data_IF_680236299171
#
_entry.id   IF_680236299171
#
_cell.length_a   1.000
_cell.length_b   1.000
_cell.length_c   1.000
_cell.angle_alpha   90.00
_cell.angle_beta   90.00
_cell.angle_gamma   90.00
#
_symmetry.space_group_name_H-M   'P 1'
#
loop_
_entity.id
_entity.type
_entity.pdbx_description
1 polymer ?
#
# COMPACT_ATOMS: atom_id res chain seq x y z
N UNK A 1 7.48 -2.90 -8.04
CA UNK A 1 6.57 -1.63 -8.31
C UNK A 1 5.21 -2.09 -7.59
N UNK A 2 4.21 -2.22 -8.35
CA UNK A 2 3.08 -2.63 -7.78
C UNK A 2 2.53 -3.38 -6.28
N UNK A 3 3.75 -3.78 -5.67
CA UNK A 3 3.83 -4.26 -4.34
C UNK A 3 3.58 -3.09 -3.13
N UNK A 4 4.39 -2.11 -3.57
CA UNK A 4 4.64 -0.96 -2.36
C UNK A 4 3.32 0.00 -2.64
N UNK A 5 3.10 0.08 -3.60
CA UNK A 5 1.85 0.92 -4.23
C UNK A 5 0.59 0.46 -3.50
N UNK A 6 0.11 -1.14 -4.06
CA UNK A 6 -0.82 -1.94 -3.40
C UNK A 6 -0.72 -1.64 -1.88
N UNK A 7 0.51 -1.42 -1.00
CA UNK A 7 0.31 -1.06 0.33
C UNK A 7 0.29 0.37 0.63
N UNK A 8 -0.25 1.10 -0.05
CA UNK A 8 -0.56 2.32 0.13
C UNK A 8 -2.24 2.23 -0.23
N UNK A 9 -2.70 1.19 -1.31
CA UNK A 9 -4.51 1.02 -0.80
C UNK A 9 -4.57 0.32 0.18
N UNK A 10 -3.63 -0.80 0.70
CA UNK A 10 -3.98 -1.23 1.97
C UNK A 10 -4.07 0.06 2.92
N UNK A 11 -3.56 0.64 3.02
CA UNK A 11 -3.49 2.05 4.25
C UNK A 11 -4.82 2.96 4.13
N UNK A 12 -5.73 3.00 2.49
CA UNK A 12 -6.75 3.65 2.50
C UNK A 12 -7.83 2.75 3.39
N UNK A 13 -7.90 1.04 3.20
CA UNK A 13 -8.55 0.63 4.16
C UNK A 13 -8.17 0.46 4.85
N UNK A 14 -7.04 0.38 5.81
CA UNK A 14 -7.28 -0.12 7.36
C UNK A 14 -7.01 1.25 8.09
N UNK A 15 -7.19 2.19 7.53
CA UNK A 15 -7.01 4.04 8.32
C UNK A 15 -7.51 4.35 7.87
N UNK A 16 -8.82 4.92 7.60
CA UNK A 16 -10.02 5.22 6.89
C UNK A 16 -10.01 6.75 7.66
N UNK A 17 -9.38 6.64 8.45
CA UNK A 17 -9.63 8.59 9.54
C UNK A 17 -8.39 9.23 9.06
N UNK A 18 -7.16 8.69 8.10
CA UNK A 18 -6.37 9.45 7.77
C UNK A 18 -6.59 10.48 7.11
N UNK A 19 -5.81 11.52 7.00
CA UNK A 19 -6.30 12.78 5.72
C UNK A 19 -6.13 12.34 4.77
N UNK A 20 -5.05 11.28 4.23
CA UNK A 20 -4.70 11.06 2.95
C UNK A 20 -6.23 10.37 2.24
N UNK A 21 -6.50 9.18 3.42
CA UNK A 21 -7.83 8.47 3.34
C UNK A 21 -8.61 9.06 3.10
N UNK A 22 -9.10 10.22 3.79
CA UNK A 22 -10.36 11.31 3.59
C UNK A 22 -10.60 12.00 2.12
N UNK A 23 -9.00 12.46 1.73
CA UNK A 23 -8.81 13.55 0.84
C UNK A 23 -9.23 12.48 -0.81
N UNK A 24 -8.45 11.22 -0.86
CA UNK A 24 -8.71 10.35 -1.82
C UNK A 24 -9.82 9.42 -1.82
N UNK A 25 -10.79 9.27 -0.59
CA UNK A 25 -12.36 8.87 -0.54
C UNK A 25 -12.98 9.96 -1.26
N UNK A 26 -13.07 11.24 -0.56
CA UNK A 26 -13.80 12.42 -0.75
C UNK A 26 -13.63 12.55 -2.59
N UNK A 27 -12.42 12.35 -3.17
CA UNK A 27 -12.10 12.94 -4.41
C UNK A 27 -12.35 11.77 -5.30
N UNK A 28 -12.48 10.25 -5.13
CA UNK A 28 -12.19 9.26 -6.35
C UNK A 28 -13.56 8.23 -5.65
N UNK A 29 -13.87 8.44 -4.50
CA UNK A 29 -15.10 7.24 -4.12
C UNK A 29 -15.51 7.87 -2.81
N UNK A 30 -16.50 8.88 -3.16
CA UNK A 30 -17.05 9.59 -1.60
C UNK A 30 -17.90 8.91 -1.85
N UNK A 31 -19.15 8.13 -2.72
CA UNK A 31 -19.89 7.29 -2.29
C UNK A 31 -20.15 5.54 -2.55
N UNK A 32 -18.70 5.21 -2.66
CA UNK A 32 -18.54 3.85 -2.82
C UNK A 32 -17.24 3.35 -2.15
N UNK A 33 -16.95 2.17 -2.46
CA UNK A 33 -15.80 1.84 -1.72
C UNK A 33 -14.77 1.21 -2.13
N UNK A 34 -13.17 1.98 -2.20
CA UNK A 34 -12.39 1.13 -2.87
C UNK A 34 -12.25 0.29 -3.87
N UNK A 35 -12.70 -0.44 -3.12
CA UNK A 35 -12.64 -2.29 -4.52
C UNK A 35 -13.78 -1.59 -5.90
N UNK A 36 -14.19 -0.89 -5.36
CA UNK A 36 -14.88 -0.92 -6.46
C UNK A 36 -15.60 0.83 -7.06
N UNK A 37 -14.29 1.33 -6.70
CA UNK A 37 -13.80 2.85 -7.20
C UNK A 37 -13.42 2.46 -8.77
N UNK A 38 -14.14 3.54 -9.70
CA UNK A 38 -13.54 3.34 -11.05
C UNK A 38 -12.82 4.29 -11.14
N UNK A 39 -11.63 3.88 -12.19
CA UNK A 39 -10.60 5.27 -12.63
C UNK A 39 -10.66 6.31 -12.62
N UNK A 40 -11.44 6.35 -13.54
CA UNK A 40 -12.30 8.11 -13.71
C UNK A 40 -11.70 8.45 -14.97
N UNK A 41 -12.18 9.47 -15.27
CA UNK A 41 -11.35 10.52 -16.27
C UNK A 41 -10.43 11.83 -15.73
N UNK A 42 -9.56 11.62 -15.85
CA UNK A 42 -8.19 12.69 -15.57
C UNK A 42 -7.89 12.38 -13.93
N UNK A 43 -7.84 11.06 -13.64
CA UNK A 43 -7.30 11.11 -12.76
C UNK A 43 -5.17 11.07 -12.23
N UNK A 44 -5.53 11.25 -11.12
CA UNK A 44 -4.19 11.55 -10.65
C UNK A 44 -2.92 10.26 -10.72
N UNK A 45 -1.93 10.19 -11.52
CA UNK A 45 -1.14 9.52 -11.24
C UNK A 45 -0.70 8.12 -10.10
N UNK A 46 -0.94 8.97 -8.47
CA UNK A 46 -1.32 8.79 -7.55
C UNK A 46 -2.27 7.31 -7.97
N UNK A 47 -3.28 8.43 -8.08
CA UNK A 47 -4.91 6.69 -7.98
C UNK A 47 -4.62 6.22 -9.44
N UNK A 48 -4.31 6.29 -10.48
CA UNK A 48 -4.01 5.63 -11.45
C UNK A 48 -3.11 4.39 -11.18
N UNK A 49 -2.02 4.47 -10.26
CA UNK A 49 -1.01 3.52 -9.92
C UNK A 49 -1.93 2.51 -8.35
N UNK A 50 -2.13 3.13 -7.78
CA UNK A 50 -3.15 2.53 -6.66
C UNK A 50 -3.82 1.60 -7.37
N UNK A 51 -5.25 1.72 -8.31
CA UNK A 51 -6.27 1.33 -9.01
C UNK A 51 -5.29 -0.50 -9.52
N UNK A 52 -4.30 0.06 -10.66
CA UNK A 52 -3.88 -0.49 -10.91
C UNK A 52 -2.80 -1.70 -9.80
N UNK A 53 -2.75 -1.51 -8.75
CA UNK A 53 -2.37 -2.48 -7.96
C UNK A 53 -3.29 -3.10 -7.04
N UNK A 54 -5.03 -2.31 -7.49
CA UNK A 54 -5.93 -3.74 -6.66
C UNK A 54 -5.95 -4.73 -6.81
N UNK A 55 -5.58 -5.81 -7.87
CA UNK A 55 -5.45 -6.37 -8.40
C UNK A 55 -4.50 -7.80 -7.08
N UNK A 56 -3.63 -7.60 -7.06
CA UNK A 56 -3.03 -7.90 -5.35
C UNK A 56 -3.80 -7.70 -4.22
N UNK A 57 -4.24 -6.54 -3.98
CA UNK A 57 -5.38 -5.97 -2.88
C UNK A 57 -6.29 -6.76 -2.95
N UNK A 58 -6.90 -7.17 -3.64
CA UNK A 58 -8.55 -8.61 -4.11
C UNK A 58 -8.06 -9.29 -3.58
N UNK A 59 -6.62 -10.29 -4.27
CA UNK A 59 -5.89 -11.46 -3.99
C UNK A 59 -5.77 -11.74 -2.61
N UNK A 60 -5.22 -10.41 -1.47
CA UNK A 60 -4.82 -11.23 -0.45
C UNK A 60 -5.81 -10.28 0.70
N UNK A 61 -6.65 -9.49 0.20
CA UNK A 61 -7.18 -8.58 1.80
C UNK A 61 -9.07 -9.50 2.10
N UNK A 62 -8.62 -9.63 2.79
CA UNK A 62 -9.87 -10.17 4.11
C UNK A 62 -10.68 -9.68 5.02
N UNK A 63 -11.92 -9.65 4.83
CA UNK A 63 -12.64 -8.76 6.37
C UNK A 63 -12.61 -9.84 7.57
N UNK A 64 -11.46 -9.49 8.38
CA UNK A 64 -11.75 -10.10 9.52
C UNK A 64 -12.98 -9.64 10.60
N UNK A 65 -14.16 -10.77 10.66
CA UNK A 65 -15.36 -10.51 11.32
C UNK A 65 -14.99 -10.42 13.03
N UNK A 66 -15.07 -9.19 13.59
CA UNK A 66 -15.72 -8.33 14.85
C UNK A 66 -17.08 -9.34 15.32
N UNK A 67 -17.82 -7.98 14.97
CA UNK A 67 -19.56 -7.71 15.30
C UNK A 67 -20.10 -7.57 13.81
N UNK A 68 -19.60 -7.92 12.93
CA UNK A 68 -20.65 -7.87 11.52
C UNK A 68 -20.99 -6.77 11.12
N UNK A 69 -21.01 -5.66 11.65
CA UNK A 69 -21.83 -4.47 11.51
C UNK A 69 -21.21 -3.75 10.19
N UNK A 70 -20.34 -3.92 10.10
CA UNK A 70 -19.40 -3.27 8.72
C UNK A 70 -19.11 -3.99 7.80
N UNK A 71 -19.12 -5.29 7.60
CA UNK A 71 -18.88 -6.19 6.68
C UNK A 71 -20.32 -6.86 5.65
N UNK A 72 -20.22 -6.44 4.68
CA UNK A 72 -21.31 -6.95 4.09
C UNK A 72 -21.48 -8.28 3.11
N UNK A 73 -22.27 -8.89 3.46
CA UNK A 73 -22.42 -10.70 3.20
C UNK A 73 -21.76 -10.83 1.71
N UNK A 74 -22.42 -10.61 0.67
CA UNK A 74 -22.07 -10.93 -1.06
C UNK A 74 -21.10 -9.95 -1.99
N UNK A 75 -20.36 -8.63 -1.11
CA UNK A 75 -19.78 -8.01 -1.70
C UNK A 75 -17.92 -7.86 -1.24
N UNK A 76 -17.75 -8.38 0.21
CA UNK A 76 -17.24 -7.85 0.78
C UNK A 76 -16.09 -9.04 0.85
N UNK A 77 -14.98 -9.85 0.48
CA UNK A 77 -13.71 -11.07 0.85
C UNK A 77 -13.64 -11.26 1.98
N UNK A 78 -14.94 -11.94 2.89
CA UNK A 78 -14.81 -12.60 4.25
C UNK A 78 -14.72 -13.73 4.34
N UNK A 79 -14.83 -14.50 3.37
CA UNK A 79 -14.50 -16.25 3.57
C UNK A 79 -13.39 -16.89 3.78
N UNK A 80 -13.17 -17.75 4.26
CA UNK A 80 -11.71 -18.67 4.43
C UNK A 80 -10.90 -18.91 3.27
N UNK A 81 -11.73 -19.09 2.39
CA UNK A 81 -11.42 -19.74 1.00
C UNK A 81 -10.17 -18.73 0.27
N UNK A 82 -8.74 -19.11 0.38
CA UNK A 82 -7.59 -17.91 -0.16
C UNK A 82 -8.16 -17.72 -2.01
N UNK A 83 -8.31 -18.52 -2.50
CA UNK A 83 -8.61 -17.88 -4.14
C UNK A 83 -9.98 -17.22 -4.31
N UNK A 84 -10.92 -18.06 -3.51
CA UNK A 84 -12.54 -17.54 -3.84
C UNK A 84 -12.97 -16.79 -2.55
N UNK A 85 -12.54 -15.68 -1.70
CA UNK A 85 -13.42 -15.21 -0.69
C UNK A 85 -14.94 -14.69 -0.24
N UNK A 86 -15.76 -14.86 -1.74
CA UNK A 86 -17.03 -14.32 -1.52
C UNK A 86 -17.89 -15.64 -1.37
N UNK A 87 -19.17 -15.28 -0.80
CA UNK A 87 -20.38 -16.28 -1.15
C UNK A 87 -20.62 -16.32 -2.38
N UNK A 88 -20.66 -17.60 -2.63
CA UNK A 88 -21.19 -18.55 -4.14
C UNK A 88 -22.80 -18.27 -4.18
N UNK A 89 -23.39 -18.69 -2.61
CA UNK A 89 -24.84 -18.67 -2.82
C UNK A 89 -25.71 -17.75 -3.37
N UNK A 90 -26.59 -18.12 -4.61
CA UNK A 90 -27.35 -17.46 -5.49
C UNK A 90 -28.29 -16.07 -4.52
N UNK A 91 -28.21 -15.40 -4.58
CA UNK A 91 -29.07 -14.47 -3.73
C UNK A 91 -30.05 -14.50 -4.60
N UNK A 92 -31.14 -14.99 -4.05
CA UNK A 92 -32.43 -15.18 -3.75
C UNK A 92 -33.34 -13.25 -3.72
N UNK A 93 -34.22 -13.06 -4.64
CA UNK A 93 -35.13 -12.10 -4.81
C UNK A 93 -35.23 -11.38 -3.17
N UNK A 94 -35.97 -12.58 -2.26
CA UNK A 94 -36.49 -11.97 -1.01
C UNK A 94 -35.35 -12.21 -0.18
N UNK A 95 -33.97 -12.36 -0.14
CA UNK A 95 -32.79 -12.50 0.70
C UNK A 95 -32.83 -11.31 1.83
N UNK A 96 -33.28 -11.36 3.15
CA UNK A 96 -33.22 -10.44 4.12
C UNK A 96 -32.03 -9.90 4.66
N UNK A 97 -31.05 -10.85 4.78
CA UNK A 97 -29.70 -10.59 5.21
C UNK A 97 -28.81 -9.62 4.72
N UNK A 98 -28.28 -8.61 4.84
CA UNK A 98 -27.20 -7.60 4.07
C UNK A 98 -26.03 -7.85 4.49
N UNK A 99 -25.86 -7.88 5.80
CA UNK A 99 -24.75 -7.69 6.44
C UNK A 99 -24.25 -8.93 7.68
N UNK A 100 -23.11 -9.18 7.85
CA UNK A 100 -22.28 -10.46 8.68
C UNK A 100 -23.11 -10.47 9.85
N UNK A 101 -23.43 -9.05 10.36
CA UNK A 101 -24.05 -9.29 11.80
C UNK A 101 -25.50 -10.06 11.68
N UNK A 102 -26.17 -9.80 10.92
CA UNK A 102 -28.06 -10.63 10.62
C UNK A 102 -27.05 -12.29 10.78
N UNK A 103 -26.48 -12.66 9.99
CA UNK A 103 -26.20 -13.99 10.37
C UNK A 103 -25.75 -14.42 11.83
N UNK A 104 -25.58 -13.79 12.69
CA UNK A 104 -24.79 -13.84 14.18
C UNK A 104 -26.25 -13.48 15.73
N UNK A 105 -25.84 -14.47 15.78
CA UNK A 105 -26.87 -14.38 17.42
C UNK A 105 -26.41 -14.75 18.35
N UNK A 106 -26.40 -13.96 19.89
CA UNK A 106 -25.64 -14.22 21.12
C UNK A 106 -24.30 -14.13 20.49
N UNK A 107 -23.42 -13.41 19.91
CA UNK A 107 -21.99 -13.60 19.80
C UNK A 107 -22.25 -15.39 19.09
N UNK A 108 -22.64 -15.87 18.64
CA UNK A 108 -22.04 -17.00 18.16
C UNK A 108 -22.64 -17.04 16.62
N UNK A 109 -22.26 -17.78 15.57
CA UNK A 109 -23.01 -17.81 14.07
C UNK A 109 -24.61 -18.70 14.30
N UNK A 110 -25.80 -17.96 13.90
CA UNK A 110 -27.04 -18.90 13.69
C UNK A 110 -26.77 -19.61 12.60
N UNK A 111 -26.69 -21.22 12.94
CA UNK A 111 -26.30 -22.00 11.90
C UNK A 111 -27.60 -22.03 11.79
N UNK A 112 -28.99 -22.38 12.45
CA UNK A 112 -30.12 -22.82 11.57
C UNK A 112 -30.13 -22.20 10.13
N UNK A 113 -30.39 -20.69 10.42
CA UNK A 113 -30.56 -19.68 9.47
C UNK A 113 -29.52 -19.79 8.63
N UNK A 114 -28.05 -19.91 8.73
CA UNK A 114 -27.38 -20.02 7.86
C UNK A 114 -27.43 -21.63 6.79
N UNK A 115 -28.03 -22.39 7.41
CA UNK A 115 -27.84 -23.92 6.91
C UNK A 115 -29.17 -23.70 5.97
N UNK A 116 -30.20 -22.90 6.51
CA UNK A 116 -31.28 -22.86 5.30
C UNK A 116 -31.36 -21.79 4.00
N UNK A 117 -30.69 -20.60 4.41
CA UNK A 117 -30.43 -19.87 3.56
C UNK A 117 -29.10 -20.00 2.13
N UNK A 118 -28.10 -20.35 2.70
CA UNK A 118 -26.44 -20.88 2.06
C UNK A 118 -26.42 -22.09 1.46
N UNK A 119 -26.15 -22.14 0.43
CA UNK A 119 -25.66 -23.63 -0.11
C UNK A 119 -24.62 -24.28 0.59
N UNK A 120 -24.52 -25.59 1.11
CA UNK A 120 -23.72 -26.31 1.78
C UNK A 120 -22.61 -25.58 2.54
N UNK A 121 -21.72 -25.70 0.64
CA UNK A 121 -20.42 -25.33 0.94
C UNK A 121 -19.94 -24.28 1.57
N UNK A 122 -21.13 -22.86 1.38
CA UNK A 122 -21.02 -21.47 2.16
C UNK A 122 -21.14 -21.64 3.81
N UNK A 123 -22.26 -22.35 4.15
CA UNK A 123 -22.14 -22.78 4.81
C UNK A 123 -21.20 -23.33 5.85
N UNK A 124 -20.77 -24.72 5.25
CA UNK A 124 -19.79 -25.07 6.46
C UNK A 124 -18.58 -23.87 6.33
N UNK A 125 -18.02 -23.28 5.10
CA UNK A 125 -17.10 -22.36 5.50
C UNK A 125 -17.25 -21.11 6.46
N UNK A 126 -18.71 -20.47 6.37
CA UNK A 126 -18.70 -19.39 7.32
C UNK A 126 -18.62 -20.19 9.12
N UNK A 127 -19.43 -21.00 8.99
CA UNK A 127 -19.54 -21.67 10.65
C UNK A 127 -18.22 -22.03 11.04
N UNK A 128 -17.17 -22.48 10.02
CA UNK A 128 -15.53 -22.56 10.36
C UNK A 128 -14.80 -21.02 10.79
N UNK A 129 -15.65 -20.08 10.57
CA UNK A 129 -14.60 -18.65 10.81
C UNK A 129 -15.01 -18.56 12.44
N UNK A 130 -13.85 -18.11 13.11
CA UNK A 130 -14.10 -18.13 14.58
C UNK A 130 -14.35 -16.51 14.61
N UNK A 131 -15.69 -16.58 15.58
CA UNK A 131 -16.15 -14.98 15.74
C UNK A 131 -15.43 -14.48 17.28
N UNK A 132 -15.22 -13.49 17.18
CA UNK A 132 -14.39 -12.59 18.58
C UNK A 132 -15.04 -13.21 19.36
N UNK A 133 -14.70 -13.56 20.83
CA UNK A 133 -15.03 -13.94 21.85
C UNK A 133 -14.65 -12.20 22.62
N UNK A 134 -14.22 -11.13 21.90
CA UNK A 134 -13.79 -9.66 22.52
C UNK A 134 -15.30 -9.01 21.63
N UNK A 135 -15.58 -7.73 22.29
CA UNK A 135 -16.73 -6.87 21.38
C UNK A 135 -15.64 -5.64 20.77
N UNK A 136 -15.30 -5.92 19.26
CA UNK A 136 -14.59 -5.60 18.67
C UNK A 136 -15.05 -5.22 16.94
N UNK A 137 -14.98 -4.33 16.47
CA UNK A 137 -15.42 -3.86 15.14
C UNK A 137 -14.52 -4.84 14.27
N UNK A 138 -15.15 -5.16 13.01
CA UNK A 138 -14.69 -5.77 11.82
C UNK A 138 -13.46 -4.66 11.52
N UNK A 139 -12.60 -5.54 11.11
CA UNK A 139 -11.44 -5.08 10.83
C UNK A 139 -10.72 -5.82 9.17
N UNK A 140 -10.08 -5.08 7.98
CA UNK A 140 -9.27 -5.49 7.31
C UNK A 140 -7.95 -6.41 8.24
N UNK A 141 -7.80 -7.77 7.31
CA UNK A 141 -6.12 -8.58 7.46
C UNK A 141 -6.00 -8.87 6.15
N UNK A 142 -4.62 -8.86 6.19
CA UNK A 142 -3.71 -9.63 4.96
C UNK A 142 -3.66 -11.25 5.59
N UNK A 143 -4.74 -12.11 4.06
CA UNK A 143 -4.25 -13.18 4.48
C UNK A 143 -2.89 -14.18 4.29
N UNK A 144 -2.40 -13.46 3.38
CA UNK A 144 -0.84 -14.06 2.81
C UNK A 144 0.34 -14.04 4.05
N UNK A 145 -0.48 -13.28 5.23
CA UNK A 145 0.14 -13.01 6.46
C UNK A 145 -0.06 -13.42 7.45
N UNK A 146 0.74 -14.56 8.69
CA UNK A 146 -0.81 -14.93 9.60
C UNK A 146 -0.60 -14.04 10.48
N UNK A 147 0.40 -12.59 10.76
CA UNK A 147 -0.05 -11.03 11.73
C UNK A 147 -1.24 -10.57 11.48
N UNK A 148 -2.16 -10.83 9.59
CA UNK A 148 -2.62 -9.89 8.79
C UNK A 148 -2.65 -8.72 8.58
N UNK A 149 -1.05 -8.43 9.07
CA UNK A 149 -1.09 -7.32 8.47
C UNK A 149 -0.05 -7.40 6.74
N UNK A 150 -0.62 -6.40 6.14
CA UNK A 150 0.39 -6.36 4.86
C UNK A 150 2.03 -6.11 4.71
N UNK A 151 2.24 -7.12 3.92
CA UNK A 151 3.71 -7.62 3.76
C UNK A 151 3.95 -7.08 2.34
N UNK A 152 4.98 -6.29 2.01
CA UNK A 152 5.59 -5.52 0.47
C UNK A 152 6.08 -7.24 -0.18
N UNK A 153 6.96 -8.13 0.15
CA UNK A 153 7.70 -9.24 0.27
C UNK A 153 6.57 -10.92 -0.60
N UNK A 154 5.20 -10.78 0.68
CA UNK A 154 4.39 -11.62 0.18
C UNK A 154 3.24 -11.35 -1.34
N UNK A 155 3.28 -9.92 -1.26
CA UNK A 155 2.68 -9.29 -2.23
C UNK A 155 3.39 -9.38 -3.38
N UNK A 156 4.77 -8.93 -3.44
CA UNK A 156 5.65 -9.32 -4.53
C UNK A 156 5.74 -10.38 -5.29
N UNK A 157 5.46 -11.69 -4.15
CA UNK A 157 5.33 -13.21 -5.00
C UNK A 157 4.16 -12.94 -5.57
N UNK A 158 2.76 -12.75 -5.03
CA UNK A 158 1.51 -12.97 -5.83
C UNK A 158 1.57 -11.94 -7.19
N UNK A 159 2.19 -10.50 -7.32
CA UNK A 159 2.52 -10.09 -8.56
C UNK A 159 3.31 -10.59 -9.42
N UNK A 160 4.54 -11.69 -9.22
CA UNK A 160 5.44 -12.37 -9.97
C UNK A 160 4.60 -13.81 -10.26
N UNK A 161 3.77 -14.58 -9.72
CA UNK A 161 3.45 -15.73 -9.62
C UNK A 161 2.15 -15.86 -10.51
N UNK A 162 1.77 -14.98 -10.42
CA UNK A 162 0.01 -14.78 -10.92
C UNK A 162 0.17 -13.57 -12.54
N UNK A 163 1.51 -13.33 -12.73
CA UNK A 163 1.02 -12.31 -13.85
C UNK A 163 0.24 -11.45 -13.46
N UNK A 164 -0.21 -10.90 -12.73
CA UNK A 164 -1.15 -9.73 -12.31
C UNK A 164 0.04 -8.18 -12.24
N UNK A 165 1.19 -8.62 -12.60
CA UNK A 165 1.66 -7.53 -13.07
C UNK A 165 1.72 -7.00 -14.17
N UNK A 166 0.62 -6.20 -14.73
CA UNK A 166 0.35 -5.90 -16.42
C UNK A 166 1.91 -5.26 -16.78
N UNK A 167 1.81 -6.19 -17.75
CA UNK A 167 2.99 -5.72 -18.65
C UNK A 167 3.05 -4.82 -19.17
N UNK A 168 3.95 -3.76 -18.48
CA UNK A 168 4.04 -1.73 -19.80
C UNK A 168 5.12 -1.78 -18.34
N UNK A 169 6.10 -2.04 -17.95
CA UNK A 169 7.18 -1.27 -17.62
C UNK A 169 8.89 -2.73 -17.51
N UNK A 170 8.86 -2.30 -19.02
CA UNK A 170 10.58 -3.36 -19.09
C UNK A 170 11.20 -2.07 -18.82
N UNK A 171 11.70 -1.71 -17.13
CA UNK A 171 12.60 -1.13 -16.65
C UNK A 171 12.65 -1.45 -15.50
N UNK A 172 13.88 -1.69 -14.65
CA UNK A 172 14.55 -1.52 -13.47
C UNK A 172 14.49 -2.55 -12.79
N UNK A 173 15.86 -3.20 -12.13
CA UNK A 173 16.27 -4.32 -11.42
C UNK A 173 15.98 -3.93 -9.65
N UNK A 174 14.74 -4.00 -9.71
CA UNK A 174 14.11 -3.73 -8.30
C UNK A 174 14.95 -5.16 -7.24
N UNK A 175 15.31 -6.15 -7.69
CA UNK A 175 15.93 -6.80 -7.25
C UNK A 175 17.41 -6.01 -6.60
N UNK A 176 18.26 -5.57 -6.70
CA UNK A 176 18.93 -4.74 -6.18
C UNK A 176 18.73 -3.97 -4.93
N UNK A 177 17.74 -3.26 -4.63
CA UNK A 177 17.64 -2.18 -4.05
C UNK A 177 17.10 -2.97 -2.07
N UNK A 178 16.60 -4.40 -2.82
CA UNK A 178 15.88 -5.15 -1.69
C UNK A 178 17.34 -5.65 -0.64
N UNK A 179 18.06 -5.68 -1.05
CA UNK A 179 19.55 -5.25 -0.36
C UNK A 179 19.85 -4.48 0.58
N UNK A 180 18.96 -3.38 0.61
CA UNK A 180 19.67 -2.34 1.43
C UNK A 180 18.00 -1.78 2.45
N UNK A 181 18.19 -2.79 3.96
CA UNK A 181 17.13 -2.12 4.66
C UNK A 181 16.41 -1.07 4.89
N UNK A 182 15.45 -0.79 4.27
CA UNK A 182 14.88 0.50 4.36
C UNK A 182 14.02 0.79 5.43
N UNK A 183 13.73 1.21 6.57
CA UNK A 183 12.86 1.69 7.45
C UNK A 183 11.58 2.42 7.39
N UNK A 184 10.70 1.71 6.85
CA UNK A 184 9.71 2.62 6.35
C UNK A 184 8.59 3.08 7.39
N UNK A 185 9.34 4.50 7.69
CA UNK A 185 8.56 5.36 8.29
C UNK A 185 8.34 6.08 7.54
N UNK A 186 7.13 6.97 6.98
CA UNK A 186 7.01 7.91 6.28
C UNK A 186 5.27 8.29 6.88
N UNK A 187 5.31 9.85 7.36
CA UNK A 187 4.48 10.66 7.67
C UNK A 187 3.87 11.74 6.38
N UNK A 188 2.79 12.10 6.79
CA UNK A 188 2.51 13.39 6.51
C UNK A 188 3.07 14.54 7.11
N UNK A 189 3.39 15.22 6.19
CA UNK A 189 3.46 17.04 6.97
C UNK A 189 2.96 17.98 5.50
N UNK A 190 2.70 18.92 5.89
CA UNK A 190 2.21 20.13 5.00
C UNK A 190 3.49 20.01 3.75
N UNK A 191 2.45 20.43 2.62
CA UNK A 191 3.08 20.89 1.20
C UNK A 191 3.76 22.04 1.64
N UNK A 192 4.89 22.55 1.91
CA UNK A 192 6.00 23.30 1.65
C UNK A 192 6.34 23.47 0.67
N UNK A 193 5.83 23.79 -0.47
CA UNK A 193 6.35 23.64 -2.32
C UNK A 193 7.92 24.40 -1.88
N UNK A 194 8.48 24.08 -1.29
CA UNK A 194 10.11 24.54 -1.31
C UNK A 194 10.94 23.05 -0.78
N UNK A 195 12.27 23.39 -0.95
CA UNK A 195 13.00 22.55 -0.59
C UNK A 195 12.70 22.85 1.03
N UNK A 196 12.93 22.18 2.47
CA UNK A 196 13.18 22.33 3.32
C UNK A 196 14.72 22.63 3.75
N UNK A 197 15.86 21.75 2.86
CA UNK A 197 17.00 22.11 3.00
C UNK A 197 17.66 23.68 2.90
N UNK A 198 17.08 23.67 1.43
CA UNK A 198 18.12 25.08 1.26
C UNK A 198 16.86 26.24 1.04
N UNK A 199 15.60 26.26 1.18
CA UNK A 199 14.47 27.12 0.92
C UNK A 199 13.95 27.48 -0.41
N UNK A 200 14.68 26.65 -1.35
CA UNK A 200 14.18 27.65 -2.45
C UNK A 200 13.01 26.13 -3.45
N UNK A 201 12.25 26.82 -4.14
CA UNK A 201 11.61 25.12 -4.99
C UNK A 201 11.35 24.23 -4.73
N UNK A 202 10.84 23.81 -5.50
CA UNK A 202 10.04 22.20 -5.45
C UNK A 202 10.58 21.42 -5.10
N UNK A 203 10.63 21.04 -3.88
CA UNK A 203 10.87 19.54 -3.59
C UNK A 203 10.71 17.98 -3.83
N UNK A 204 11.92 17.51 -4.64
CA UNK A 204 11.88 16.36 -4.73
C UNK A 204 13.17 15.49 -4.55
N UNK A 205 12.83 14.41 -4.28
CA UNK A 205 13.85 13.81 -4.39
C UNK A 205 15.06 13.95 -5.29
N UNK A 206 15.01 14.36 -6.35
CA UNK A 206 16.58 14.30 -6.97
C UNK A 206 16.75 15.74 -6.82
N UNK A 207 15.83 17.10 -5.95
CA UNK A 207 16.38 18.08 -5.60
C UNK A 207 17.22 17.76 -4.36
N UNK A 208 16.46 17.02 -3.56
CA UNK A 208 16.80 16.71 -2.23
C UNK A 208 18.31 16.30 -2.26
N UNK A 209 18.34 15.31 -3.06
CA UNK A 209 19.76 14.25 -3.11
C UNK A 209 20.87 14.72 -3.98
N UNK A 210 20.30 15.81 -4.88
CA UNK A 210 21.39 16.07 -5.81
C UNK A 210 21.52 17.84 -6.34
N UNK A 211 20.18 18.32 -6.53
CA UNK A 211 19.94 19.57 -6.98
C UNK A 211 19.96 20.74 -6.02
N UNK A 212 19.93 20.26 -4.75
CA UNK A 212 19.77 21.40 -3.65
C UNK A 212 21.29 21.87 -3.70
N UNK A 213 21.03 22.90 -3.09
CA UNK A 213 22.42 24.16 -3.15
C UNK A 213 23.12 23.30 -2.16
N UNK A 214 22.46 22.87 -0.65
CA UNK A 214 23.12 21.68 0.09
C UNK A 214 23.91 20.49 -0.74
N UNK A 215 22.72 20.19 -1.47
CA UNK A 215 23.51 18.56 -2.09
C UNK A 215 24.31 19.06 -2.88
N UNK A 216 24.61 19.55 -3.57
CA UNK A 216 25.64 20.28 -4.67
C UNK A 216 26.90 20.36 -3.79
N UNK A 217 27.03 21.32 -2.55
CA UNK A 217 28.09 21.48 -1.76
C UNK A 217 28.45 19.86 -1.75
N UNK A 218 27.68 19.60 -0.64
CA UNK A 218 28.49 17.84 -0.27
C UNK A 218 28.86 17.12 -1.37
N UNK A 219 28.78 17.15 -2.40
CA UNK A 219 29.00 16.67 -3.67
C UNK A 219 30.04 16.81 -4.34
N UNK A 220 30.23 18.08 -4.07
CA UNK A 220 31.73 18.59 -4.42
C UNK A 220 32.49 18.55 -4.06
N UNK A 221 32.58 18.99 -2.14
CA UNK A 221 33.45 18.10 -1.43
C UNK A 221 33.38 17.22 -0.87
N UNK A 222 32.65 15.88 -1.51
CA UNK A 222 33.03 14.20 -1.68
C UNK A 222 33.78 13.85 -1.84
N UNK A 223 34.73 14.52 -3.06
CA UNK A 223 35.77 14.39 -4.16
C UNK A 223 35.28 12.90 -5.12
N UNK A 224 34.08 12.97 -5.18
CA UNK A 224 33.15 12.29 -6.07
C UNK A 224 33.05 12.93 -7.45
N UNK A 225 33.31 14.20 -7.77
CA UNK A 225 33.23 15.27 -8.59
C UNK A 225 31.69 15.07 -8.65
N UNK A 226 30.84 16.42 -9.99
CA UNK A 226 30.03 16.63 -9.79
C UNK A 226 29.58 16.33 -11.24
N UNK A 227 28.58 15.63 -11.52
CA UNK A 227 28.06 15.39 -12.94
C UNK A 227 26.74 15.68 -13.31
N UNK A 228 26.45 16.46 -14.29
CA UNK A 228 25.19 17.34 -14.52
C UNK A 228 24.45 16.03 -14.76
N UNK A 229 23.00 16.05 -14.32
CA UNK A 229 21.81 15.24 -14.80
C UNK A 229 20.82 15.90 -15.20
N UNK A 230 19.60 15.28 -15.25
CA UNK A 230 18.39 15.66 -15.70
C UNK A 230 17.77 15.06 -14.77
N UNK A 231 17.73 14.31 -14.27
CA UNK A 231 16.70 13.22 -13.43
C UNK A 231 17.62 12.18 -12.61
N UNK A 232 16.53 12.09 -11.48
CA UNK A 232 17.43 10.87 -10.27
C UNK A 232 17.48 9.57 -11.13
N UNK A 233 16.98 9.13 -12.36
CA UNK A 233 17.22 7.88 -12.93
C UNK A 233 18.46 7.92 -13.93
N UNK A 234 18.71 9.02 -14.37
CA UNK A 234 19.89 9.23 -15.47
C UNK A 234 20.90 9.17 -14.09
N UNK A 235 21.24 9.94 -13.45
CA UNK A 235 22.00 9.63 -11.80
C UNK A 235 22.27 8.45 -11.42
N UNK A 236 21.05 7.74 -11.30
CA UNK A 236 21.29 5.76 -10.65
C UNK A 236 21.72 5.07 -11.71
N UNK A 237 21.34 5.44 -12.95
CA UNK A 237 21.63 4.63 -13.82
C UNK A 237 23.25 4.62 -14.03
N UNK A 238 23.95 5.69 -14.43
CA UNK A 238 25.00 6.40 -14.42
C UNK A 238 26.04 5.43 -12.91
N UNK A 239 25.60 6.00 -11.97
CA UNK A 239 26.01 5.16 -11.00
C UNK A 239 26.11 3.64 -10.73
N UNK A 240 25.19 3.03 -11.38
CA UNK A 240 24.96 1.88 -11.10
C UNK A 240 26.19 1.28 -12.51
N UNK A 241 26.53 2.08 -13.73
CA UNK A 241 26.61 0.96 -14.62
C UNK A 241 28.19 1.72 -15.16
N UNK A 242 28.40 2.91 -14.42
CA UNK A 242 29.94 3.65 -14.84
C UNK A 242 30.68 3.79 -14.23
N UNK A 243 30.85 3.57 -12.53
CA UNK A 243 31.31 3.82 -11.84
C UNK A 243 31.72 2.61 -10.84
N UNK A 244 33.03 2.30 -10.75
CA UNK A 244 33.78 1.37 -10.25
C UNK A 244 33.26 1.36 -8.53
N UNK A 245 33.32 0.19 -8.02
CA UNK A 245 32.53 -0.62 -6.85
C UNK A 245 33.05 -0.12 -5.65
N UNK A 246 34.60 0.68 -5.72
CA UNK A 246 34.65 1.62 -4.07
C UNK A 246 33.99 3.10 -4.74
N UNK A 247 33.80 3.25 -5.96
CA UNK A 247 33.50 4.52 -5.89
C UNK A 247 31.46 4.99 -5.73
N UNK A 248 31.07 3.68 -5.86
CA UNK A 248 29.37 3.54 -5.54
C UNK A 248 29.40 3.21 -4.21
N UNK A 249 30.01 2.68 -3.38
CA UNK A 249 29.95 2.69 -1.96
C UNK A 249 29.84 4.34 -1.64
N UNK A 250 30.82 5.19 -1.84
CA UNK A 250 30.69 6.40 -1.80
C UNK A 250 29.58 7.20 -2.09
N UNK A 251 29.68 6.69 -2.74
CA UNK A 251 27.99 7.34 -3.47
C UNK A 251 27.06 7.21 -2.61
N UNK A 252 26.92 5.71 -2.35
CA UNK A 252 25.40 5.57 -1.54
C UNK A 252 25.62 6.16 0.02
N UNK A 253 26.55 5.69 0.58
CA UNK A 253 26.96 6.65 1.70
C UNK A 253 26.27 7.90 1.89
N UNK A 254 27.06 8.75 0.58
CA UNK A 254 27.11 9.99 0.50
C UNK A 254 25.30 10.63 0.60
N UNK A 255 24.36 9.78 -0.53
CA UNK A 255 23.02 9.82 -1.13
C UNK A 255 22.41 9.39 0.44
N UNK A 256 22.75 8.58 0.99
CA UNK A 256 22.08 8.16 2.47
C UNK A 256 22.60 9.50 3.68
N UNK A 257 23.46 9.89 3.90
CA UNK A 257 23.98 11.09 4.76
C UNK A 257 22.82 12.47 4.35
N UNK A 258 22.71 12.47 2.81
CA UNK A 258 21.87 13.62 2.85
C UNK A 258 20.31 13.45 3.01
N UNK A 259 19.97 12.57 2.29
CA UNK A 259 18.77 12.06 2.90
C UNK A 259 18.21 11.74 4.58
N UNK A 260 18.93 11.33 5.20
CA UNK A 260 19.49 11.09 6.58
C UNK A 260 18.69 12.52 7.15
N UNK A 261 20.13 14.02 6.81
CA UNK A 261 20.08 15.12 7.13
C UNK A 261 18.43 15.71 7.04
N UNK A 262 18.15 15.64 5.63
CA UNK A 262 16.70 16.40 5.16
C UNK A 262 15.13 15.54 6.28
N UNK A 263 15.64 14.56 6.55
CA UNK A 263 14.86 13.94 7.96
C UNK A 263 14.85 14.49 9.27
N UNK A 264 16.15 14.81 9.48
CA UNK A 264 16.59 15.14 10.42
C UNK A 264 15.91 16.92 10.80
N UNK A 265 16.24 17.17 9.63
CA UNK A 265 15.52 18.83 9.38
C UNK A 265 13.53 18.42 9.28
N UNK A 266 13.45 18.11 9.13
CA UNK A 266 11.69 17.32 8.70
C UNK A 266 11.09 16.81 9.99
N UNK A 267 11.96 16.21 10.63
CA UNK A 267 11.38 15.73 11.70
C UNK A 267 12.19 15.80 13.16
N UNK A 268 13.46 16.85 13.52
CA UNK A 268 13.52 17.01 14.62
C UNK A 268 14.24 18.63 14.24
N UNK A 269 13.47 19.38 13.23
CA UNK A 269 13.91 20.43 13.02
C UNK A 269 15.38 21.10 13.51
N UNK A 270 16.23 20.18 13.14
CA UNK A 270 17.82 20.41 13.35
C UNK A 270 18.51 20.75 12.15
N UNK A 271 18.44 22.18 12.04
CA UNK A 271 19.35 23.32 10.79
C UNK A 271 20.94 22.76 11.53
N UNK A 272 21.94 21.77 11.12
CA UNK A 272 23.28 21.71 11.27
C UNK A 272 24.06 21.72 10.02
#
# INVERSE_FOLDING_TARGET
KNALVAKQGWRLLKYPNTLASKVLKAKYFPHSDFFQAPVGNGPSQIWRSICASRSILTYGCRRRIGDGRSTHIWIDPWTLKASDPYIRTKVAENMPFVMVFDLILNRTWNAELIRTHFQQHDSDNILRIPLSLRECDDDWCWALNRKGEYVVKESYRVAMEDNLADVSDHSFPWHLIWKVVVSSKVCHMDIDECCLVCGVGLETDFRVLYCCSFARSCWLLSNLGWVSFYSLNTMLSYILTSLPMSQREKVFMLIWSLWTHRNDVVWNQIFQ
#
